data_IF_118219909420
#
_entry.id   IF_118219909420
#
_cell.length_a   1.000
_cell.length_b   1.000
_cell.length_c   1.000
_cell.angle_alpha   90.00
_cell.angle_beta   90.00
_cell.angle_gamma   90.00
#
_symmetry.space_group_name_H-M   'P 1'
#
loop_
_entity.id
_entity.type
_entity.pdbx_description
1 polymer ?
#
# COMPACT_ATOMS: atom_id res chain seq x y z
N UNK A 1 22.48 -12.23 3.39
CA UNK A 1 21.38 -11.65 3.74
C UNK A 1 21.24 -10.47 3.78
N UNK A 2 21.22 -9.21 2.82
CA UNK A 2 21.20 -7.67 3.45
C UNK A 2 20.15 -7.11 4.20
N UNK A 3 20.41 -7.25 5.40
CA UNK A 3 19.75 -5.91 6.33
C UNK A 3 19.63 -4.75 5.76
N UNK A 4 17.87 -4.35 4.87
CA UNK A 4 17.58 -3.21 5.01
C UNK A 4 17.19 -3.16 6.17
N UNK A 5 18.40 -1.86 6.37
CA UNK A 5 18.29 -0.95 7.97
C UNK A 5 16.83 -0.57 7.60
N UNK A 6 16.14 -0.57 8.95
CA UNK A 6 14.98 0.44 9.12
C UNK A 6 14.64 1.39 8.29
N UNK A 7 15.72 2.27 8.69
CA UNK A 7 15.79 3.64 7.45
C UNK A 7 15.85 3.43 6.30
N UNK A 8 16.06 2.13 6.02
CA UNK A 8 16.52 1.60 4.10
C UNK A 8 14.91 1.29 3.84
N UNK A 9 13.89 0.95 4.31
CA UNK A 9 12.73 0.93 4.40
C UNK A 9 11.72 1.39 4.88
N UNK A 10 11.80 2.93 5.40
CA UNK A 10 10.73 3.99 5.88
C UNK A 10 11.68 5.24 4.52
N UNK A 11 12.58 4.66 3.81
CA UNK A 11 13.57 5.62 2.73
C UNK A 11 12.28 5.62 1.75
N UNK A 12 12.07 3.86 1.11
CA UNK A 12 11.53 3.21 0.54
C UNK A 12 9.74 3.64 0.11
N UNK A 13 9.20 3.50 1.20
CA UNK A 13 8.08 4.10 1.23
C UNK A 13 7.58 5.46 1.09
N UNK A 14 8.21 6.47 1.53
CA UNK A 14 8.66 7.60 1.26
C UNK A 14 8.89 8.14 -0.26
N UNK A 15 9.76 7.36 -0.69
CA UNK A 15 9.64 7.16 -2.63
C UNK A 15 8.54 7.00 -2.86
N UNK A 16 7.99 5.85 -2.59
CA UNK A 16 6.53 5.62 -2.89
C UNK A 16 5.48 6.25 -3.13
N UNK A 17 5.84 7.18 -2.12
CA UNK A 17 4.75 8.22 -1.61
C UNK A 17 5.14 9.43 -2.45
N UNK A 18 5.78 10.01 -2.69
CA UNK A 18 6.19 10.99 -3.59
C UNK A 18 6.22 10.98 -5.20
N UNK A 19 6.29 9.43 -5.53
CA UNK A 19 6.30 9.36 -7.13
C UNK A 19 5.04 8.72 -7.66
N UNK A 20 4.25 7.79 -6.66
CA UNK A 20 3.27 7.35 -7.22
C UNK A 20 2.13 7.85 -6.58
N UNK A 21 1.82 7.79 -4.50
CA UNK A 21 0.75 8.12 -4.23
C UNK A 21 0.06 9.49 -4.20
N UNK A 22 1.26 10.58 -4.04
CA UNK A 22 0.96 11.93 -4.40
C UNK A 22 0.24 12.18 -5.74
N UNK A 23 1.23 12.10 -7.14
CA UNK A 23 0.85 12.11 -8.26
C UNK A 23 -0.75 11.53 -8.70
N UNK A 24 -0.58 10.44 -8.20
CA UNK A 24 -2.02 9.84 -8.44
C UNK A 24 -3.13 10.26 -7.76
N UNK A 25 -3.37 10.76 -6.85
CA UNK A 25 -4.75 11.31 -5.74
C UNK A 25 -4.73 13.09 -6.42
N UNK A 26 -3.56 13.73 -6.50
CA UNK A 26 -3.61 15.09 -7.32
C UNK A 26 -3.96 14.92 -9.13
N UNK A 27 -4.21 13.70 -9.89
CA UNK A 27 -4.45 13.92 -10.76
C UNK A 27 -5.98 13.20 -10.59
N UNK A 28 -6.33 12.44 -9.52
CA UNK A 28 -7.49 12.22 -9.36
C UNK A 28 -8.52 13.31 -9.19
N UNK A 29 -7.97 14.22 -8.02
CA UNK A 29 -8.43 14.99 -7.56
C UNK A 29 -8.73 16.71 -9.12
N UNK A 30 -7.86 16.72 -9.94
CA UNK A 30 -7.04 17.34 -10.55
C UNK A 30 -6.95 18.77 -9.76
N UNK A 31 -6.34 18.25 -8.69
CA UNK A 31 -5.55 19.69 -8.06
C UNK A 31 -4.52 19.06 -6.99
N UNK A 32 -3.57 20.10 -6.87
CA UNK A 32 -2.49 20.18 -5.68
C UNK A 32 -2.85 19.46 -4.65
N UNK A 33 -2.47 18.68 -4.19
CA UNK A 33 -2.67 18.49 -2.29
C UNK A 33 -1.78 19.84 -1.58
N UNK A 34 -2.58 20.00 -0.56
CA UNK A 34 -1.99 20.98 0.31
C UNK A 34 -0.73 20.56 1.01
N UNK A 35 -0.15 21.48 1.46
CA UNK A 35 0.94 21.06 2.58
C UNK A 35 1.07 20.17 3.62
N UNK A 36 -0.27 20.02 4.36
CA UNK A 36 -1.08 19.06 5.09
C UNK A 36 -1.43 17.82 4.66
N UNK A 37 -2.06 17.77 3.50
CA UNK A 37 -2.01 16.56 3.13
C UNK A 37 -0.61 15.67 2.68
N UNK A 38 0.23 16.47 2.04
CA UNK A 38 1.13 15.76 1.75
C UNK A 38 2.28 15.30 2.99
N UNK A 39 2.06 15.88 4.29
CA UNK A 39 2.83 15.90 5.16
C UNK A 39 1.81 14.92 5.79
N UNK A 40 1.11 14.62 5.71
CA UNK A 40 -0.25 13.63 6.00
C UNK A 40 -0.22 12.40 5.68
N UNK A 41 0.00 12.56 4.09
CA UNK A 41 0.93 11.32 3.48
C UNK A 41 2.26 10.49 3.68
N UNK A 42 2.83 11.52 4.04
CA UNK A 42 4.36 11.16 4.63
C UNK A 42 4.28 10.65 6.11
N UNK A 43 3.64 10.90 6.77
CA UNK A 43 3.35 10.24 8.10
C UNK A 43 2.72 9.01 7.80
N UNK A 44 2.04 8.62 7.22
CA UNK A 44 1.17 7.67 6.78
C UNK A 44 2.55 6.56 6.13
N UNK A 45 2.60 6.95 5.75
CA UNK A 45 4.50 6.23 4.70
C UNK A 45 5.33 6.13 6.14
N UNK A 46 5.21 6.53 6.85
CA UNK A 46 6.87 6.09 7.90
C UNK A 46 5.58 5.06 8.94
N UNK A 47 4.65 5.22 8.94
CA UNK A 47 3.90 4.00 10.10
C UNK A 47 3.75 2.80 9.27
N UNK A 48 3.55 2.70 7.70
CA UNK A 48 3.47 1.52 7.48
C UNK A 48 4.08 0.46 7.41
N UNK A 49 5.51 0.99 7.19
CA UNK A 49 6.93 -0.49 7.62
C UNK A 49 7.05 -0.52 8.74
N UNK A 50 6.13 0.61 10.14
CA UNK A 50 6.96 0.46 11.26
C UNK A 50 5.43 -0.93 11.75
N UNK A 51 4.36 -0.40 10.98
CA UNK A 51 3.31 -1.85 11.46
C UNK A 51 3.49 -2.90 10.51
N UNK A 52 4.07 -3.33 9.14
CA UNK A 52 4.38 -4.11 8.64
C UNK A 52 5.29 -4.38 9.44
N UNK A 53 6.45 -4.38 10.15
CA UNK A 53 7.32 -5.03 10.76
C UNK A 53 7.06 -5.37 12.04
N UNK A 54 5.99 -4.99 13.04
CA UNK A 54 5.53 -5.10 13.91
C UNK A 54 4.72 -6.50 13.53
N UNK A 55 3.90 -7.15 12.53
CA UNK A 55 3.16 -8.05 12.44
C UNK A 55 4.13 -9.17 11.69
N UNK A 56 5.03 -9.12 11.06
CA UNK A 56 6.35 -9.52 10.46
C UNK A 56 6.94 -10.15 12.23
N UNK A 57 7.13 -9.15 13.07
CA UNK A 57 7.98 -9.99 14.27
C UNK A 57 6.44 -10.72 15.51
N UNK A 58 5.37 -10.58 15.23
CA UNK A 58 4.12 -11.39 16.35
C UNK A 58 4.17 -9.72 17.48
N UNK A 59 4.48 -8.79 17.14
CA UNK A 59 4.57 -7.44 18.16
C UNK A 59 3.64 -6.54 18.16
N UNK A 60 2.27 -6.75 17.25
CA UNK A 60 1.53 -5.57 17.08
C UNK A 60 0.65 -5.34 18.22
N UNK A 61 0.78 -5.96 19.51
CA UNK A 61 -0.04 -6.25 20.23
C UNK A 61 0.66 -4.34 20.93
N UNK A 62 1.71 -4.10 21.40
CA UNK A 62 1.74 -2.75 21.22
C UNK A 62 1.29 -1.35 20.46
N UNK A 63 1.06 -1.79 18.75
CA UNK A 63 0.87 -1.01 18.15
C UNK A 63 -0.82 -0.87 18.36
N UNK A 64 -1.53 -2.12 18.53
CA UNK A 64 -2.56 -1.92 18.68
C UNK A 64 -3.44 -0.84 19.81
N UNK A 65 -2.35 -1.34 20.69
CA UNK A 65 -3.15 -0.37 22.18
C UNK A 65 -2.75 0.86 21.80
N UNK A 66 -1.60 1.34 20.94
CA UNK A 66 -2.08 2.69 20.64
C UNK A 66 -2.84 3.11 19.99
N UNK A 67 -3.41 2.22 19.03
CA UNK A 67 -4.42 2.93 18.19
C UNK A 67 -5.56 2.40 18.68
N UNK A 68 -5.94 2.27 20.01
CA UNK A 68 -6.99 1.94 20.84
C UNK A 68 -7.12 2.77 21.89
N UNK A 69 -5.85 3.85 21.97
CA UNK A 69 -5.78 4.37 23.34
C UNK A 69 -5.57 3.85 24.43
N UNK A 70 -4.96 2.88 24.55
CA UNK A 70 -4.43 1.91 26.02
C UNK A 70 -3.44 2.21 26.41
N UNK A 71 -3.02 1.72 27.29
CA UNK A 71 -1.56 1.88 27.64
C UNK A 71 -0.90 1.07 27.40
N UNK A 72 -0.16 1.98 27.09
CA UNK A 72 1.45 0.94 26.55
C UNK A 72 2.64 1.00 27.20
N UNK A 73 3.36 -0.20 26.88
CA UNK A 73 4.85 0.20 27.54
C UNK A 73 6.14 0.51 26.53
N UNK A 74 6.58 1.83 26.35
CA UNK A 74 7.08 2.67 26.25
C UNK A 74 9.11 2.45 25.94
N UNK A 75 9.48 1.27 25.99
CA UNK A 75 10.85 0.40 26.10
C UNK A 75 11.13 0.43 25.11
N UNK A 76 10.33 0.18 23.74
CA UNK A 76 10.67 0.15 22.33
C UNK A 76 10.77 1.54 21.42
N UNK A 77 12.07 1.74 21.19
CA UNK A 77 12.10 3.34 20.36
C UNK A 77 11.09 3.27 19.18
N UNK A 78 10.56 1.99 18.70
CA UNK A 78 9.90 1.94 17.44
C UNK A 78 8.38 2.11 17.72
N UNK A 79 8.01 1.58 19.16
CA UNK A 79 6.80 2.22 19.63
C UNK A 79 6.86 3.77 19.83
N UNK A 80 7.74 4.12 20.33
CA UNK A 80 7.60 5.82 20.83
C UNK A 80 7.81 6.42 19.46
N UNK A 81 8.46 5.92 18.29
CA UNK A 81 8.37 6.54 17.22
C UNK A 81 6.63 6.38 16.46
N UNK A 82 6.32 5.41 16.66
CA UNK A 82 5.28 4.85 15.97
C UNK A 82 3.81 5.65 16.90
N UNK A 83 3.73 5.93 18.19
CA UNK A 83 3.26 6.71 18.96
C UNK A 83 2.84 8.11 18.57
N UNK A 84 4.20 8.63 18.60
CA UNK A 84 4.41 10.23 18.37
C UNK A 84 4.21 10.48 16.76
N UNK A 85 4.32 9.45 15.43
CA UNK A 85 3.73 9.83 14.36
C UNK A 85 2.24 9.53 14.42
N UNK A 86 1.49 8.58 14.89
CA UNK A 86 0.43 7.87 14.74
C UNK A 86 -0.42 9.45 15.49
N UNK A 87 -0.01 10.40 16.67
CA UNK A 87 -0.53 11.06 16.97
C UNK A 87 -0.49 11.94 16.70
N UNK A 88 0.18 12.84 15.72
CA UNK A 88 0.49 13.73 14.85
C UNK A 88 -0.33 13.76 13.66
N UNK A 89 -0.49 12.24 13.01
CA UNK A 89 -1.33 12.06 12.32
C UNK A 89 -3.02 11.65 12.51
N UNK A 90 -2.95 11.41 13.86
CA UNK A 90 -4.50 11.50 14.17
C UNK A 90 -5.13 12.68 14.38
N UNK A 91 -4.38 13.71 15.02
CA UNK A 91 -4.75 15.00 15.09
C UNK A 91 -5.12 15.81 13.88
N UNK A 92 -4.44 15.47 12.76
CA UNK A 92 -4.54 16.04 11.41
C UNK A 92 -5.68 15.12 10.53
N UNK A 93 -5.92 13.81 11.07
CA UNK A 93 -7.57 13.16 10.56
C UNK A 93 -8.76 13.72 10.63
N UNK A 94 -9.55 14.22 10.44
CA UNK A 94 -11.21 14.33 10.29
C UNK A 94 -11.98 13.55 10.98
N UNK A 95 -11.65 12.71 10.02
CA UNK A 95 -12.80 11.08 10.12
C UNK A 95 -12.22 9.93 11.10
N UNK A 96 -11.99 10.14 12.13
CA UNK A 96 -10.62 8.82 13.03
C UNK A 96 -11.43 7.65 13.39
N UNK A 97 -13.16 7.23 12.93
CA UNK A 97 -13.63 6.40 12.75
C UNK A 97 -13.57 5.26 11.50
N UNK A 98 -13.42 6.31 10.30
CA UNK A 98 -13.07 5.50 9.14
C UNK A 98 -11.12 5.12 9.12
N UNK A 99 -11.00 5.77 9.58
CA UNK A 99 -9.26 6.05 9.72
C UNK A 99 -9.42 4.61 10.54
N UNK A 100 -9.63 4.00 11.63
CA UNK A 100 -9.79 3.22 12.79
C UNK A 100 -9.87 1.80 12.26
N UNK A 101 -11.16 1.87 10.96
CA UNK A 101 -11.87 0.28 10.75
C UNK A 101 -11.06 0.27 9.94
N UNK A 102 -10.25 1.21 8.63
CA UNK A 102 -8.98 0.65 7.79
C UNK A 102 -8.10 0.69 8.56
N UNK A 103 -7.48 0.80 9.44
CA UNK A 103 -6.04 0.28 9.68
C UNK A 103 -7.03 -1.41 10.51
N UNK A 104 -7.89 -1.39 11.18
CA UNK A 104 -8.47 -2.76 11.67
C UNK A 104 -8.46 -3.68 10.82
N UNK A 105 -9.07 -3.74 9.84
CA UNK A 105 -8.57 -4.33 8.15
C UNK A 105 -7.78 -4.79 7.51
N UNK A 106 -6.86 -3.92 7.81
CA UNK A 106 -5.17 -4.64 7.30
C UNK A 106 -4.88 -5.25 8.23
N UNK A 107 -5.15 -5.04 9.58
CA UNK A 107 -4.22 -5.99 10.60
C UNK A 107 -4.79 -7.59 10.34
N UNK A 108 -6.36 -7.31 9.87
CA UNK A 108 -7.44 -8.54 10.12
C UNK A 108 -6.85 -9.44 9.09
N UNK A 109 -6.38 -8.94 7.56
CA UNK A 109 -6.35 -9.48 6.33
C UNK A 109 -4.94 -9.87 6.81
N UNK A 110 -3.58 -9.25 7.37
CA UNK A 110 -2.48 -9.42 7.70
C UNK A 110 -2.25 -11.12 8.51
N UNK A 111 -2.88 -10.76 9.83
CA UNK A 111 -2.71 -11.74 10.90
C UNK A 111 -3.86 -13.47 10.70
N UNK A 112 -5.17 -12.87 10.02
CA UNK A 112 -6.20 -14.18 9.90
C UNK A 112 -6.01 -14.57 8.79
N UNK A 113 -6.12 -13.93 7.58
CA UNK A 113 -6.08 -14.58 6.23
C UNK A 113 -5.03 -15.34 5.65
N UNK A 114 -4.93 -16.18 4.82
CA UNK A 114 -3.58 -16.76 3.92
C UNK A 114 -4.37 -17.04 3.00
N UNK A 115 -5.15 -16.48 2.40
CA UNK A 115 -5.73 -16.67 0.99
C UNK A 115 -5.31 -15.06 0.18
N UNK A 116 -4.43 -15.61 -1.03
CA UNK A 116 -3.99 -14.80 -2.03
C UNK A 116 -4.66 -13.50 -2.61
N UNK A 117 -6.13 -13.83 -3.01
CA UNK A 117 -7.23 -12.90 -3.14
C UNK A 117 -7.09 -12.10 -1.87
N UNK A 118 -7.20 -12.49 -0.38
CA UNK A 118 -7.72 -11.39 0.25
C UNK A 118 -6.27 -10.71 0.79
N UNK A 119 -4.80 -11.23 0.34
CA UNK A 119 -3.75 -10.84 0.74
C UNK A 119 -3.70 -9.74 -0.02
N UNK A 120 -4.30 -9.36 -1.36
CA UNK A 120 -4.40 -8.31 -2.52
C UNK A 120 -5.43 -7.15 -2.17
N UNK A 121 -6.38 -7.94 -1.05
CA UNK A 121 -7.26 -6.15 -0.43
C UNK A 121 -6.62 -5.91 0.65
N UNK A 122 -5.74 -6.40 0.78
CA UNK A 122 -4.42 -5.37 2.13
C UNK A 122 -4.45 -4.39 1.11
N UNK A 123 -3.35 -4.68 -0.41
CA UNK A 123 -3.54 -3.05 -0.83
C UNK A 123 -4.54 -2.11 -1.26
N UNK A 124 -5.72 -2.48 -1.22
CA UNK A 124 -7.20 -1.83 -1.72
C UNK A 124 -7.43 -0.85 -0.37
N UNK A 125 -7.27 -1.66 1.12
CA UNK A 125 -7.15 -1.20 2.37
C UNK A 125 -6.01 0.07 2.16
N UNK A 126 -4.83 0.13 2.10
CA UNK A 126 -3.52 0.58 2.47
C UNK A 126 -4.23 1.74 1.52
N UNK A 127 -4.84 2.19 0.24
CA UNK A 127 -4.54 3.13 -0.74
C UNK A 127 -5.59 3.76 -0.15
N UNK A 128 -6.77 3.49 0.33
CA UNK A 128 -8.02 3.68 0.83
C UNK A 128 -7.57 4.75 2.20
N UNK A 129 -6.50 4.07 3.28
CA UNK A 129 -5.74 4.66 4.82
C UNK A 129 -5.05 5.90 4.02
N UNK A 130 -4.03 5.75 3.19
CA UNK A 130 -3.44 7.18 2.37
C UNK A 130 -4.40 8.23 2.29
N UNK A 131 -5.98 7.95 1.62
CA UNK A 131 -6.86 9.25 1.42
C UNK A 131 -7.68 9.53 2.16
N UNK A 132 -7.25 8.18 3.63
CA UNK A 132 -8.11 8.89 4.41
C UNK A 132 -7.37 10.03 5.34
N UNK A 133 -5.88 9.30 5.74
CA UNK A 133 -4.75 10.50 6.21
C UNK A 133 -4.70 11.31 5.46
N UNK A 134 -4.92 12.02 4.76
CA UNK A 134 -4.75 13.35 3.42
C UNK A 134 -6.33 13.93 3.38
N UNK A 135 -7.10 13.55 4.06
CA UNK A 135 -8.66 14.30 4.69
C UNK A 135 -9.05 13.95 2.96
N UNK A 136 -8.84 13.59 1.98
CA UNK A 136 -9.31 13.31 0.64
C UNK A 136 -10.92 12.64 1.06
N UNK A 137 -11.95 13.10 0.13
CA UNK A 137 -12.95 12.92 -0.15
C UNK A 137 -13.08 12.32 -1.66
N UNK A 138 -13.96 11.61 -1.13
CA UNK A 138 -14.34 10.57 -2.81
C UNK A 138 -15.54 9.88 -3.14
N UNK A 139 -16.19 10.07 -3.84
CA UNK A 139 -17.56 9.37 -4.22
C UNK A 139 -17.02 7.87 -4.29
N UNK A 140 -18.22 6.78 -4.42
CA UNK A 140 -18.21 5.69 -4.29
C UNK A 140 -17.12 4.92 -5.38
N UNK A 141 -17.58 5.21 -6.93
CA UNK A 141 -16.84 4.76 -8.03
C UNK A 141 -15.61 5.33 -8.05
N UNK A 142 -15.55 6.24 -7.37
CA UNK A 142 -13.58 6.89 -6.99
C UNK A 142 -12.91 5.85 -5.88
N UNK A 143 -13.44 5.47 -5.26
CA UNK A 143 -13.43 4.44 -3.79
C UNK A 143 -13.26 3.37 -4.42
N UNK A 144 -14.01 2.55 -4.95
CA UNK A 144 -13.58 1.59 -6.08
C UNK A 144 -12.67 1.65 -6.90
N UNK A 145 -12.29 2.65 -7.74
CA UNK A 145 -11.23 2.74 -8.22
C UNK A 145 -9.91 2.93 -7.41
N UNK A 146 -9.95 3.24 -6.48
CA UNK A 146 -8.76 3.23 -5.70
C UNK A 146 -8.58 2.57 -5.02
N UNK A 147 -9.50 1.50 -4.76
CA UNK A 147 -9.32 0.17 -4.34
C UNK A 147 -8.70 -0.81 -5.14
N UNK A 148 -8.96 -0.62 -6.06
CA UNK A 148 -8.35 -1.50 -7.29
C UNK A 148 -7.11 -1.10 -8.02
N UNK A 149 -6.85 0.36 -7.33
CA UNK A 149 -5.58 0.80 -7.93
C UNK A 149 -4.88 0.02 -6.68
N UNK A 150 -5.27 0.18 -5.58
CA UNK A 150 -4.01 -0.74 -4.35
C UNK A 150 -4.26 -2.11 -4.56
N UNK A 151 -4.90 -2.85 -4.64
CA UNK A 151 -4.86 -3.96 -5.01
C UNK A 151 -3.91 -4.35 -6.33
N UNK A 152 -3.74 -3.51 -7.06
CA UNK A 152 -2.69 -3.71 -8.08
C UNK A 152 -1.43 -3.59 -7.65
N UNK A 153 -0.97 -2.41 -7.00
CA UNK A 153 0.24 -2.08 -6.32
C UNK A 153 0.35 -3.04 -5.20
N UNK A 154 -0.18 -3.63 -4.29
CA UNK A 154 0.15 -5.25 -3.64
C UNK A 154 0.57 -5.96 -4.76
N UNK A 155 -0.02 -6.33 -5.88
CA UNK A 155 0.40 -7.09 -6.30
C UNK A 155 1.81 -7.11 -7.15
N UNK A 156 2.16 -5.90 -7.49
CA UNK A 156 3.45 -5.61 -7.97
C UNK A 156 4.38 -5.61 -6.52
N UNK A 157 4.10 -4.79 -5.34
CA UNK A 157 5.26 -5.18 -4.12
C UNK A 157 5.32 -6.90 -3.87
N UNK A 158 4.21 -7.55 -4.10
CA UNK A 158 4.12 -8.81 -3.67
C UNK A 158 5.34 -9.76 -4.92
N UNK A 159 5.06 -9.22 -6.53
CA UNK A 159 6.29 -9.64 -7.15
C UNK A 159 7.90 -8.87 -6.44
N UNK A 160 7.90 -8.14 -6.41
CA UNK A 160 9.61 -7.87 -5.82
C UNK A 160 9.46 -8.87 -4.91
N UNK A 161 8.85 -8.97 -3.80
CA UNK A 161 9.07 -9.64 -2.48
C UNK A 161 9.20 -10.98 -2.70
N UNK A 162 8.91 -11.28 -3.81
CA UNK A 162 8.59 -12.98 -3.83
C UNK A 162 9.53 -13.59 -3.19
N UNK A 163 11.07 -13.58 -3.22
CA UNK A 163 11.94 -14.24 -2.52
C UNK A 163 11.82 -14.09 -0.74
N UNK A 164 11.86 -12.95 -0.75
CA UNK A 164 11.43 -12.98 1.19
C UNK A 164 10.14 -13.81 1.28
N UNK A 165 8.87 -13.49 0.54
CA UNK A 165 7.77 -14.45 0.77
C UNK A 165 7.60 -15.58 0.35
N UNK A 166 8.71 -16.47 -0.06
CA UNK A 166 8.68 -17.81 -0.62
C UNK A 166 9.70 -18.41 1.06
N UNK A 167 11.00 -17.32 1.29
CA UNK A 167 11.80 -17.90 2.30
C UNK A 167 10.69 -17.64 4.37
N UNK A 168 10.23 -16.99 4.14
CA UNK A 168 8.86 -16.33 4.81
C UNK A 168 7.89 -18.03 4.81
N UNK A 169 7.58 -18.77 4.00
CA UNK A 169 6.38 -19.49 3.62
C UNK A 169 5.07 -18.44 2.99
N UNK A 170 5.22 -17.56 2.82
CA UNK A 170 3.64 -16.62 2.93
C UNK A 170 3.39 -16.93 1.24
N UNK A 171 1.79 -17.73 1.55
CA UNK A 171 1.20 -17.92 -0.12
C UNK A 171 0.83 -16.53 -0.60
N UNK A 172 1.35 -15.96 -1.41
CA UNK A 172 1.67 -14.80 -2.76
C UNK A 172 0.93 -15.41 -4.02
N UNK A 173 0.53 -14.50 -4.65
CA UNK A 173 0.18 -15.50 -6.20
C UNK A 173 1.93 -15.11 -6.76
N UNK A 174 2.73 -14.37 -6.27
CA UNK A 174 3.96 -14.97 -7.26
C UNK A 174 4.44 -16.34 -6.76
N UNK A 175 4.80 -16.12 -5.05
CA UNK A 175 5.26 -17.31 -4.42
C UNK A 175 4.32 -18.67 -5.39
N UNK A 176 3.54 -18.92 -4.88
CA UNK A 176 2.09 -20.14 -5.73
C UNK A 176 2.42 -20.33 -7.13
N UNK A 177 3.08 -19.01 -7.95
CA UNK A 177 3.09 -19.22 -9.77
C UNK A 177 4.39 -18.76 -9.96
N UNK A 178 5.43 -19.32 -8.97
CA UNK A 178 6.61 -18.58 -9.32
C UNK A 178 7.18 -19.55 -10.88
N UNK A 179 6.68 -21.07 -11.27
CA UNK A 179 6.74 -22.16 -12.04
C UNK A 179 5.86 -21.45 -13.28
N UNK A 180 4.92 -20.78 -12.68
CA UNK A 180 3.64 -20.67 -13.79
C UNK A 180 3.81 -18.93 -14.27
N UNK A 181 4.66 -18.59 -14.77
CA UNK A 181 5.35 -17.01 -14.84
C UNK A 181 4.08 -16.53 -15.89
N UNK A 182 3.91 -17.59 -16.96
CA UNK A 182 2.88 -16.83 -17.91
C UNK A 182 1.62 -16.51 -17.61
N UNK A 183 0.94 -17.45 -16.63
CA UNK A 183 -0.11 -17.47 -15.84
C UNK A 183 -0.21 -15.83 -14.82
N UNK A 184 1.03 -15.86 -14.02
CA UNK A 184 1.32 -14.41 -13.78
C UNK A 184 1.04 -12.81 -14.45
N UNK A 185 2.03 -13.32 -15.51
CA UNK A 185 1.45 -12.06 -16.40
C UNK A 185 0.35 -11.92 -16.94
N UNK A 186 -0.40 -12.86 -17.40
CA UNK A 186 -2.30 -12.55 -17.88
C UNK A 186 -2.58 -11.99 -16.86
N UNK A 187 -2.80 -12.14 -15.45
CA UNK A 187 -3.46 -12.00 -14.38
C UNK A 187 -3.20 -10.70 -14.17
N UNK A 188 -1.83 -9.95 -14.15
CA UNK A 188 -1.42 -8.77 -13.97
C UNK A 188 -1.97 -7.55 -15.07
N UNK A 189 -1.49 -8.46 -16.52
CA UNK A 189 -2.27 -7.64 -17.36
C UNK A 189 -3.88 -7.44 -17.34
N UNK A 190 -4.60 -8.65 -16.37
CA UNK A 190 -6.11 -7.99 -16.21
C UNK A 190 -6.16 -7.07 -15.44
N UNK A 191 -5.65 -7.23 -14.19
CA UNK A 191 -5.56 -6.43 -13.33
C UNK A 191 -5.60 -4.92 -13.93
N UNK A 192 -4.18 -4.90 -14.81
CA UNK A 192 -4.16 -3.46 -15.22
C UNK A 192 -5.32 -3.06 -16.56
N UNK A 193 -5.66 -3.97 -16.97
CA UNK A 193 -6.79 -3.49 -17.98
C UNK A 193 -8.41 -3.59 -17.20
N UNK A 194 -8.61 -3.87 -16.09
CA UNK A 194 -9.30 -3.12 -14.89
C UNK A 194 -9.56 -1.67 -14.21
N UNK A 195 -7.96 -1.59 -14.30
CA UNK A 195 -7.96 0.00 -13.97
C UNK A 195 -7.91 1.00 -15.34
N UNK A 196 -7.60 0.60 -16.14
CA UNK A 196 -7.38 1.52 -17.47
C UNK A 196 -8.95 1.33 -18.21
N UNK A 197 -9.34 0.77 -18.28
CA UNK A 197 -11.09 0.83 -18.82
C UNK A 197 -12.03 1.35 -17.84
N UNK A 198 -11.63 1.62 -16.30
CA UNK A 198 -12.47 1.85 -15.31
C UNK A 198 -13.19 3.40 -15.68
N UNK A 199 -14.86 3.51 -15.30
CA UNK A 199 -15.34 4.57 -15.67
C UNK A 199 -14.52 5.91 -15.18
N UNK A 200 -14.22 5.91 -13.96
CA UNK A 200 -13.50 6.92 -13.16
C UNK A 200 -12.26 7.54 -13.97
N UNK A 201 -11.61 6.97 -14.87
CA UNK A 201 -10.61 6.99 -15.86
C UNK A 201 -10.89 7.71 -16.71
N UNK A 202 -12.17 7.67 -17.71
CA UNK A 202 -12.80 8.19 -18.71
C UNK A 202 -13.41 9.69 -18.27
N UNK A 203 -13.73 9.83 -16.85
CA UNK A 203 -14.42 10.81 -17.27
C UNK A 203 -12.95 12.21 -16.62
N UNK A 204 -11.70 11.92 -16.40
CA UNK A 204 -10.55 12.60 -15.99
C UNK A 204 -10.18 13.15 -17.53
N UNK A 205 -9.64 14.32 -16.87
CA UNK A 205 -9.28 15.62 -17.83
C UNK A 205 -8.08 15.10 -18.39
N UNK A 206 -7.74 14.95 -19.44
CA UNK A 206 -6.65 14.43 -20.58
C UNK A 206 -5.44 13.93 -20.16
N UNK A 207 -4.67 15.37 -19.05
CA UNK A 207 -3.55 15.37 -18.33
C UNK A 207 -3.70 14.35 -16.88
N UNK A 208 -4.75 14.55 -16.76
CA UNK A 208 -4.69 13.85 -14.97
C UNK A 208 -4.76 12.16 -15.33
N UNK A 209 -5.63 11.50 -16.58
CA UNK A 209 -5.73 10.28 -16.97
C UNK A 209 -4.36 10.04 -17.46
N UNK A 210 -3.60 10.55 -18.13
CA UNK A 210 -2.29 10.21 -18.43
C UNK A 210 -1.31 10.26 -17.42
N UNK A 211 -1.27 11.06 -16.47
CA UNK A 211 -0.35 10.97 -15.49
C UNK A 211 -0.82 9.47 -14.71
N UNK A 212 -2.20 9.56 -14.00
CA UNK A 212 -2.82 8.11 -13.52
C UNK A 212 -2.25 6.31 -14.79
N UNK A 213 -2.55 6.56 -15.95
CA UNK A 213 -2.02 5.85 -16.95
C UNK A 213 -0.53 5.46 -16.90
N UNK A 214 0.23 6.50 -16.94
CA UNK A 214 1.62 6.26 -16.88
C UNK A 214 2.20 5.38 -15.87
N UNK A 215 1.19 5.60 -14.79
CA UNK A 215 1.93 5.45 -13.22
C UNK A 215 1.68 4.10 -13.37
N UNK A 216 0.32 3.56 -13.57
CA UNK A 216 0.45 1.85 -13.80
C UNK A 216 0.89 1.24 -14.79
N UNK A 217 0.82 2.04 -15.99
CA UNK A 217 2.01 1.30 -16.90
C UNK A 217 3.29 1.65 -16.87
N UNK A 218 4.09 1.97 -15.97
CA UNK A 218 5.66 2.52 -15.22
C UNK A 218 5.82 0.87 -14.45
N UNK A 219 4.87 1.29 -13.79
CA UNK A 219 4.63 -0.35 -12.09
C UNK A 219 4.66 -1.09 -13.03
N UNK A 220 3.71 -1.77 -14.20
CA UNK A 220 3.45 -2.89 -15.34
C UNK A 220 4.83 -3.13 -15.39
N UNK A 221 5.32 -2.30 -16.37
CA UNK A 221 6.61 -2.60 -16.90
C UNK A 221 7.48 -3.19 -16.24
N UNK A 222 7.64 -2.47 -14.95
CA UNK A 222 8.67 -2.75 -14.13
C UNK A 222 8.65 -4.18 -13.35
N UNK A 223 7.24 -4.61 -13.32
CA UNK A 223 6.76 -5.69 -12.76
C UNK A 223 7.15 -6.93 -13.89
N UNK A 224 6.70 -6.89 -15.16
CA UNK A 224 6.99 -7.75 -16.23
C UNK A 224 8.35 -8.03 -16.65
N UNK A 225 9.55 -6.46 -16.29
CA UNK A 225 10.95 -7.11 -16.23
C UNK A 225 11.25 -7.97 -15.07
N UNK A 226 10.68 -7.76 -14.15
CA UNK A 226 11.14 -8.17 -12.75
C UNK A 226 10.60 -10.02 -12.65
N UNK A 227 9.40 -10.43 -13.55
CA UNK A 227 9.14 -11.54 -13.46
C UNK A 227 9.81 -12.20 -14.88
N UNK A 228 10.42 -11.47 -15.61
CA UNK A 228 11.17 -12.10 -16.29
C UNK A 228 12.73 -12.07 -16.27
N UNK A 229 12.78 -11.70 -15.44
CA UNK A 229 14.65 -11.79 -15.07
C UNK A 229 14.49 -12.86 -13.68
N UNK A 230 13.44 -12.59 -12.69
CA UNK A 230 13.95 -12.90 -11.41
C UNK A 230 13.28 -14.45 -11.06
N UNK A 231 12.07 -14.41 -12.30
CA UNK A 231 11.26 -15.75 -12.06
C UNK A 231 11.67 -16.89 -12.88
N UNK A 232 12.10 -16.40 -14.17
CA UNK A 232 12.65 -17.53 -15.26
C UNK A 232 13.98 -17.67 -14.80
N UNK A 233 14.00 -19.08 -13.45
CA UNK A 233 15.51 -19.32 -13.47
C UNK A 233 15.43 -20.19 -14.48
N UNK A 234 16.58 -19.75 -14.53
CA UNK A 234 17.74 -21.26 -15.15
C UNK A 234 17.76 -22.12 -14.02
#
# INVERSE_FOLDING_TARGET
MQVRSFTGRIRAYLQKIGLFIIPFFEALRGEKLSYLQVQNLFLAGVLTPLFDDAIESNQVEGYLRIVNMLPVDYSDARIILFSKAYRILREGVVNSESFHRQLQNIVDIETCDTNPYTKLTKGSAALLLYAICANLSFSSDEKDFIARTGAFFQLIDDIYDQKKDKDKNMKTFPVLWERQTGRLKTFLLFQKQRIIHHPVLKKLPTKNKKTIEGIIVLLYCLAIIRIKYCFSGK
#
